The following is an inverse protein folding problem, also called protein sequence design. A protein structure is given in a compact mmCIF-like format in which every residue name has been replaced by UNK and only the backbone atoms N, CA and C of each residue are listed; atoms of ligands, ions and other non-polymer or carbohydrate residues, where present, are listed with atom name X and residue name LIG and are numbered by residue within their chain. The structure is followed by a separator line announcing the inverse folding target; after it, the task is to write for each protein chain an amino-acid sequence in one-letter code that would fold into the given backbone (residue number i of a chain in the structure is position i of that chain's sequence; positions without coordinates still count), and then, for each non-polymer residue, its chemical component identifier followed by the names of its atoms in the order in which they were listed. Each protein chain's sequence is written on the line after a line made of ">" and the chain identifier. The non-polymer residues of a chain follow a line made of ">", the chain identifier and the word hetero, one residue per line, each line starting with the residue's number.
data_IF_175767269833
#
_entry.id   IF_175767269833
#
_cell.length_a   1.000
_cell.length_b   1.000
_cell.length_c   1.000
_cell.angle_alpha   90.00
_cell.angle_beta   90.00
_cell.angle_gamma   90.00
#
_symmetry.space_group_name_H-M   'P 1'
#
loop_
_entity.id
_entity.type
_entity.pdbx_description
1 polymer ?
#
# COMPACT_ATOMS: atom_id res chain seq x y z
N UNK A 1 -17.83 -11.92 15.26
CA UNK A 1 -17.85 -9.97 16.01
C UNK A 1 -18.09 -9.09 14.86
N UNK A 2 -19.11 -8.42 14.80
CA UNK A 2 -19.29 -7.34 13.76
C UNK A 2 -18.79 -5.95 14.03
N UNK A 3 -17.60 -5.71 13.14
CA UNK A 3 -17.06 -4.24 13.17
C UNK A 3 -17.92 -3.10 12.36
N UNK A 4 -18.13 -2.19 13.31
CA UNK A 4 -18.51 -0.66 12.17
C UNK A 4 -18.01 -0.35 11.61
N UNK A 5 -18.44 1.08 10.53
CA UNK A 5 -17.51 1.46 9.79
C UNK A 5 -17.45 2.91 10.36
N UNK A 6 -17.73 3.25 11.94
CA UNK A 6 -16.89 4.18 12.33
C UNK A 6 -16.05 3.26 13.08
N UNK A 7 -15.52 2.56 13.31
CA UNK A 7 -14.81 1.55 13.98
C UNK A 7 -13.16 1.17 13.04
N UNK A 8 -13.60 1.15 11.84
CA UNK A 8 -12.80 0.62 10.25
C UNK A 8 -12.37 2.14 10.14
N UNK A 9 -12.85 3.30 10.01
CA UNK A 9 -12.47 4.77 9.92
C UNK A 9 -11.95 5.54 10.69
N UNK A 10 -11.93 4.76 12.49
CA UNK A 10 -11.22 5.54 13.53
C UNK A 10 -9.30 5.43 13.23
N UNK A 11 -8.62 6.44 13.41
CA UNK A 11 -7.36 6.58 13.30
C UNK A 11 -7.23 6.15 14.41
N UNK A 12 -6.40 5.17 14.69
CA UNK A 12 -5.28 4.42 15.54
C UNK A 12 -4.80 5.85 16.64
N UNK A 13 -4.03 6.00 18.20
CA UNK A 13 -3.57 6.66 18.38
C UNK A 13 -2.04 6.92 17.28
N UNK A 14 -1.62 8.16 17.36
CA UNK A 14 0.30 8.28 17.11
C UNK A 14 0.86 7.62 17.91
N UNK A 15 0.52 7.45 19.20
CA UNK A 15 1.11 6.79 20.23
C UNK A 15 2.23 5.15 19.87
N UNK A 16 3.06 5.07 19.96
CA UNK A 16 3.35 3.78 19.18
C UNK A 16 3.77 3.69 17.76
N UNK A 17 3.13 4.77 16.72
CA UNK A 17 3.36 4.80 15.45
C UNK A 17 4.62 4.45 15.35
N UNK A 18 5.53 4.27 14.14
CA UNK A 18 6.98 3.81 13.87
C UNK A 18 7.24 5.08 12.72
N UNK A 19 8.34 5.66 13.22
CA UNK A 19 9.04 6.58 12.56
C UNK A 19 9.10 6.38 10.56
N UNK A 20 8.23 7.15 9.61
CA UNK A 20 8.13 7.18 8.32
C UNK A 20 9.51 6.98 8.05
N UNK A 21 10.66 7.90 8.49
CA UNK A 21 11.65 7.56 7.99
C UNK A 21 12.32 6.64 8.07
N UNK A 22 12.57 5.80 8.94
CA UNK A 22 13.04 4.77 9.34
C UNK A 22 12.41 3.63 8.91
N UNK A 23 11.18 3.66 8.63
CA UNK A 23 10.47 2.86 7.20
C UNK A 23 10.92 2.54 5.83
N UNK A 24 11.40 4.16 5.43
CA UNK A 24 11.52 3.79 3.94
C UNK A 24 13.12 4.16 4.21
N UNK A 25 13.65 4.08 4.91
CA UNK A 25 15.39 3.62 4.84
C UNK A 25 15.33 1.98 4.86
N UNK A 26 14.27 1.46 5.71
CA UNK A 26 14.44 -0.06 5.84
C UNK A 26 14.33 -0.30 4.24
N UNK A 27 13.48 0.08 3.43
CA UNK A 27 13.62 -0.03 2.58
C UNK A 27 14.50 0.17 1.25
N UNK A 28 14.95 1.18 1.78
CA UNK A 28 16.31 1.68 0.80
C UNK A 28 17.53 0.44 0.79
N UNK A 29 17.52 -0.77 1.76
CA UNK A 29 19.01 -1.70 2.01
C UNK A 29 18.56 -2.57 0.88
N UNK A 30 17.20 -2.85 0.10
CA UNK A 30 17.17 -3.82 -1.13
C UNK A 30 17.27 -3.08 -2.89
N UNK A 31 17.43 -1.77 -2.19
CA UNK A 31 17.03 -0.97 -3.62
C UNK A 31 18.73 -0.35 -4.70
N UNK A 32 18.47 0.39 -5.37
CA UNK A 32 19.72 0.38 -6.13
C UNK A 32 20.33 1.78 -5.61
N UNK A 33 20.91 1.67 -4.95
CA UNK A 33 21.90 2.88 -4.06
C UNK A 33 21.55 4.53 -4.79
N UNK A 34 22.04 4.14 -6.33
CA UNK A 34 22.18 5.43 -6.89
C UNK A 34 20.60 6.04 -7.19
N UNK A 35 19.60 5.72 -7.26
CA UNK A 35 18.48 5.42 -7.65
C UNK A 35 17.52 6.00 -6.28
N UNK A 36 18.34 6.24 -5.01
CA UNK A 36 17.50 6.15 -4.02
C UNK A 36 17.68 7.65 -3.50
N UNK A 37 18.11 8.85 -3.84
CA UNK A 37 18.30 10.12 -4.03
C UNK A 37 17.31 11.02 -5.00
N UNK A 38 17.09 10.13 -6.22
CA UNK A 38 16.16 10.19 -6.94
C UNK A 38 14.75 9.98 -6.53
N UNK A 39 14.12 8.81 -5.86
CA UNK A 39 13.14 8.50 -5.25
C UNK A 39 12.92 9.23 -3.96
N UNK A 40 13.59 9.50 -2.89
CA UNK A 40 13.29 10.50 -2.27
C UNK A 40 13.04 12.15 -2.81
N UNK A 41 13.64 12.62 -4.01
CA UNK A 41 13.47 14.08 -4.47
C UNK A 41 12.08 13.69 -5.03
N UNK A 42 11.54 13.04 -5.44
CA UNK A 42 10.21 12.73 -6.50
C UNK A 42 9.33 12.96 -5.18
N UNK A 43 9.43 11.67 -4.08
CA UNK A 43 8.43 11.45 -3.32
C UNK A 43 8.29 12.68 -2.36
N UNK A 44 9.16 13.88 -2.28
CA UNK A 44 9.45 15.01 -1.37
C UNK A 44 8.70 16.12 -2.33
N UNK A 45 8.23 16.32 -3.77
CA UNK A 45 7.58 17.34 -4.43
C UNK A 45 6.13 17.63 -3.55
N UNK A 46 4.95 16.79 -3.24
CA UNK A 46 4.25 17.13 -3.07
C UNK A 46 3.19 15.82 -2.43
N UNK A 47 2.32 15.85 -1.28
CA UNK A 47 1.70 14.88 -0.63
C UNK A 47 1.20 13.94 -1.06
N UNK A 48 0.66 13.77 -2.50
CA UNK A 48 0.17 12.55 -3.79
C UNK A 48 1.41 11.90 -3.99
N UNK A 49 2.70 12.52 -4.42
CA UNK A 49 3.68 11.79 -5.00
C UNK A 49 4.72 11.22 -3.74
N UNK A 50 4.51 11.61 -2.47
CA UNK A 50 4.92 11.06 -1.29
C UNK A 50 3.89 9.76 -1.17
N UNK A 51 2.54 9.75 -1.25
CA UNK A 51 1.53 9.04 -1.20
C UNK A 51 2.15 7.32 -1.84
N UNK A 52 2.37 8.21 -3.01
CA UNK A 52 2.37 6.95 -3.92
C UNK A 52 3.87 6.07 -4.33
N UNK A 53 4.60 6.90 -2.93
CA UNK A 53 5.77 6.14 -3.12
C UNK A 53 6.48 5.38 -1.36
N UNK A 54 5.20 5.42 -0.54
CA UNK A 54 4.97 5.50 0.87
C UNK A 54 4.19 3.92 1.61
N UNK A 55 4.00 3.38 0.10
CA UNK A 55 2.95 2.30 0.61
C UNK A 55 3.34 0.87 1.99
N UNK A 56 4.86 0.65 2.25
CA UNK A 56 4.82 0.29 2.98
C UNK A 56 5.01 1.05 4.90
N UNK A 57 5.03 2.61 4.18
CA UNK A 57 4.66 3.67 5.69
C UNK A 57 2.64 2.76 5.98
N UNK A 58 2.20 3.08 4.71
CA UNK A 58 0.61 2.99 4.45
C UNK A 58 0.45 1.59 5.32
N UNK A 59 1.01 0.95 5.01
CA UNK A 59 0.74 -0.82 5.94
C UNK A 59 1.47 -0.68 7.09
N UNK A 60 2.11 0.03 7.28
CA UNK A 60 2.52 0.18 8.95
C UNK A 60 1.48 0.82 9.67
N UNK A 61 1.05 1.90 9.51
CA UNK A 61 0.51 2.42 10.02
C UNK A 61 -1.27 1.87 9.88
N UNK A 62 -1.62 0.87 9.12
CA UNK A 62 -3.00 0.40 8.70
C UNK A 62 -3.09 -1.08 9.96
N UNK A 63 -1.49 -1.59 10.26
CA UNK A 63 -1.38 -2.70 10.81
C UNK A 63 -2.32 -2.87 12.19
N UNK A 64 -2.00 -1.64 12.71
CA UNK A 64 -3.51 -1.41 13.97
C UNK A 64 -4.85 -0.70 13.92
N UNK A 65 -5.10 -1.23 12.76
CA UNK A 65 -6.51 -0.44 12.29
C UNK A 65 -7.29 -1.86 12.92
N UNK A 66 -8.74 -1.80 13.50
CA UNK A 66 -9.55 -2.88 13.42
C UNK A 66 -9.55 -3.56 12.12
N UNK A 67 -10.23 -4.78 11.93
CA UNK A 67 -10.50 -5.36 10.61
C UNK A 67 -10.99 -6.63 11.20
N UNK A 68 -12.10 -7.29 10.20
CA UNK A 68 -12.70 -8.45 9.89
C UNK A 68 -12.45 -9.85 10.51
N UNK A 69 -10.80 -10.11 10.10
CA UNK A 69 -10.56 -10.90 10.29
C UNK A 69 -10.07 -12.00 8.70
N UNK A 70 -10.60 -10.88 7.83
CA UNK A 70 -10.88 -11.81 6.40
C UNK A 70 -9.03 -11.15 5.48
N UNK A 71 -8.54 -12.22 5.23
CA UNK A 71 -7.33 -12.15 4.62
C UNK A 71 -7.99 -12.04 2.89
N UNK A 72 -6.97 -11.09 2.36
CA UNK A 72 -7.04 -11.28 0.63
C UNK A 72 -5.59 -10.89 0.38
N UNK A 73 -5.19 -10.90 -1.23
CA UNK A 73 -3.82 -10.79 -1.91
C UNK A 73 -4.24 -9.19 -1.94
N UNK A 74 -3.78 -8.25 -1.20
CA UNK A 74 -3.81 -6.84 -1.71
C UNK A 74 -2.64 -6.77 -2.62
N UNK A 75 -3.01 -5.65 -3.45
CA UNK A 75 -2.28 -4.47 -3.93
C UNK A 75 -1.68 -3.40 -3.49
N UNK A 76 -0.59 -2.94 -3.14
CA UNK A 76 -0.18 -1.92 -2.56
C UNK A 76 -0.29 -0.48 -3.17
N UNK A 77 -0.53 -0.48 -4.73
CA UNK A 77 -0.06 0.51 -5.47
C UNK A 77 -1.34 0.42 -6.53
N UNK A 78 -2.33 0.29 -6.03
CA UNK A 78 -3.67 0.61 -6.64
C UNK A 78 -4.20 1.68 -7.18
N UNK A 79 -3.15 2.31 -7.79
CA UNK A 79 -3.55 3.54 -8.32
C UNK A 79 -4.59 3.29 -10.23
N UNK A 80 -5.26 4.48 -10.76
CA UNK A 80 -5.75 3.52 -11.72
C UNK A 80 -4.85 3.22 -12.56
N UNK A 81 -3.92 3.59 -12.93
CA UNK A 81 -2.76 3.04 -14.35
C UNK A 81 -2.50 1.65 -14.08
N UNK A 82 -3.09 0.86 -12.89
CA UNK A 82 -2.92 -0.61 -13.10
C UNK A 82 -3.82 -1.82 -13.06
N UNK A 83 -4.96 -0.65 -13.49
CA UNK A 83 -6.05 -1.23 -13.71
C UNK A 83 -6.04 -1.34 -15.58
N UNK A 84 -6.53 -2.22 -16.05
CA UNK A 84 -6.81 -2.65 -17.36
C UNK A 84 -7.62 -4.06 -17.96
N UNK A 85 -7.44 -3.22 -19.24
CA UNK A 85 -8.30 -4.92 -19.95
C UNK A 85 -7.21 -6.27 -20.82
N UNK A 86 -7.64 -7.12 -19.91
CA UNK A 86 -7.03 -8.56 -20.50
C UNK A 86 -7.63 -9.16 -20.62
N UNK A 87 -6.84 -10.32 -21.77
CA UNK A 87 -7.82 -11.80 -21.51
C UNK A 87 -7.42 -12.99 -20.33
N UNK A 88 -8.50 -13.56 -20.27
CA UNK A 88 -7.98 -14.35 -18.67
C UNK A 88 -7.20 -15.33 -19.46
N UNK A 89 -7.20 -16.78 -18.65
CA UNK A 89 -6.40 -18.05 -19.25
C UNK A 89 -7.40 -18.34 -19.90
N UNK A 90 -9.05 -18.12 -19.66
CA UNK A 90 -10.20 -18.80 -20.54
C UNK A 90 -10.78 -18.09 -21.63
N UNK A 91 -9.35 -16.87 -21.87
CA UNK A 91 -10.18 -16.11 -22.61
C UNK A 91 -11.47 -15.00 -22.98
N UNK A 92 -11.91 -14.78 -21.92
CA UNK A 92 -12.47 -14.16 -21.62
C UNK A 92 -11.90 -12.59 -20.91
N UNK A 93 -12.44 -11.42 -21.67
CA UNK A 93 -12.37 -10.20 -21.64
C UNK A 93 -12.45 -9.91 -20.08
N UNK A 94 -11.32 -9.59 -19.21
CA UNK A 94 -11.59 -8.97 -17.76
C UNK A 94 -11.20 -7.72 -17.92
N UNK A 95 -11.68 -7.18 -16.87
CA UNK A 95 -10.74 -5.23 -16.27
C UNK A 95 -10.20 -5.67 -14.84
N UNK A 96 -9.04 -5.78 -14.48
CA UNK A 96 -8.80 -6.05 -13.44
C UNK A 96 -7.09 -5.31 -12.97
N UNK A 97 -6.65 -5.84 -11.93
CA UNK A 97 -5.38 -4.91 -11.41
C UNK A 97 -4.09 -6.40 -12.51
N UNK A 98 -3.54 -5.27 -13.16
CA UNK A 98 -2.30 -5.64 -13.92
C UNK A 98 -0.89 -5.93 -13.61
N UNK A 99 -1.06 -4.76 -12.00
CA UNK A 99 0.41 -5.06 -12.04
C UNK A 99 0.86 -4.75 -10.21
N UNK A 100 1.50 -6.18 -9.59
CA UNK A 100 1.16 -7.02 -8.53
C UNK A 100 2.52 -6.55 -7.70
N UNK A 101 3.78 -5.95 -8.25
CA UNK A 101 4.73 -5.51 -7.81
C UNK A 101 4.76 -5.31 -6.47
N UNK A 102 3.82 -4.69 -5.68
CA UNK A 102 3.93 -4.34 -4.16
C UNK A 102 2.52 -5.07 -3.98
N UNK A 103 2.50 -6.54 -3.34
CA UNK A 103 1.41 -7.14 -2.82
C UNK A 103 1.60 -7.83 -2.28
N UNK A 104 0.94 -8.08 -1.39
CA UNK A 104 0.90 -9.06 0.01
C UNK A 104 -0.19 -9.47 0.51
N UNK A 105 -0.56 -10.72 1.23
CA UNK A 105 -1.62 -10.90 1.97
C UNK A 105 -2.09 -10.19 3.39
N UNK A 106 -3.11 -9.29 3.27
CA UNK A 106 -3.73 -8.43 4.53
C UNK A 106 -4.97 -8.24 4.28
N UNK A 107 -5.71 -7.82 5.47
CA UNK A 107 -6.90 -7.78 5.45
C UNK A 107 -7.63 -6.99 4.06
N UNK A 108 -8.89 -7.40 4.14
CA UNK A 108 -9.12 -6.68 2.78
C UNK A 108 -9.82 -5.43 2.54
N UNK A 109 -10.02 -4.75 4.00
CA UNK A 109 -10.37 -3.48 4.83
C UNK A 109 -9.53 -2.53 4.14
N UNK A 110 -8.26 -3.23 4.11
CA UNK A 110 -6.70 -2.38 3.85
C UNK A 110 -6.57 -1.44 2.30
#
# INVERSE_FOLDING_TARGET
>A
MTITADQLGAWPSLTGRRDPVALLQEQNVTRLRDLIPVRHERMAVNPFTFYRGAAAVMAADLASTPNSGITTQLCGDAHLSNFGLFLSPERHLVFDLNDFDETLPAPWEW
#
